data_IF_567821046044
#
_entry.id   IF_567821046044
#
_cell.length_a   1.000
_cell.length_b   1.000
_cell.length_c   1.000
_cell.angle_alpha   90.00
_cell.angle_beta   90.00
_cell.angle_gamma   90.00
#
_symmetry.space_group_name_H-M   'P 1'
#
loop_
_entity.id
_entity.type
_entity.pdbx_description
1 polymer ?
#
# COMPACT_ATOMS: atom_id res chain seq x y z
N UNK A 1 76.01 30.96 -4.56
CA UNK A 1 75.31 31.86 -5.69
C UNK A 1 75.39 31.13 -7.01
N UNK A 2 74.64 30.10 -7.30
CA UNK A 2 72.53 30.16 -7.23
C UNK A 2 72.69 28.29 -7.00
N UNK A 3 71.42 28.77 -5.94
CA UNK A 3 71.08 26.80 -5.43
C UNK A 3 70.10 27.08 -6.60
N UNK A 4 69.69 26.07 -7.56
CA UNK A 4 68.84 26.18 -8.14
C UNK A 4 67.70 25.27 -7.67
N UNK A 5 66.85 25.56 -6.92
CA UNK A 5 65.91 24.79 -6.57
C UNK A 5 64.83 24.44 -7.39
N UNK A 6 64.82 23.51 -8.35
CA UNK A 6 63.43 22.72 -9.15
C UNK A 6 62.26 22.86 -8.27
N UNK A 7 61.51 23.88 -8.09
CA UNK A 7 60.28 23.73 -7.96
C UNK A 7 59.08 22.84 -8.70
N UNK A 8 59.06 21.64 -7.63
CA UNK A 8 58.23 21.11 -8.63
C UNK A 8 56.63 21.99 -7.86
N UNK A 9 55.76 21.90 -8.89
CA UNK A 9 54.50 22.73 -8.92
C UNK A 9 53.73 22.08 -8.40
N UNK A 10 53.94 22.24 -7.20
CA UNK A 10 53.07 20.91 -5.61
C UNK A 10 51.15 21.80 -6.02
N UNK A 11 51.19 23.23 -6.35
CA UNK A 11 50.23 23.44 -6.77
C UNK A 11 49.30 23.23 -7.82
N UNK A 12 49.87 22.36 -8.52
CA UNK A 12 49.12 21.66 -9.79
C UNK A 12 48.17 20.48 -9.41
N UNK A 13 48.68 19.55 -8.19
CA UNK A 13 48.91 18.24 -7.91
C UNK A 13 48.32 18.52 -6.82
N UNK A 14 48.29 19.55 -6.11
CA UNK A 14 46.70 19.95 -5.50
C UNK A 14 45.56 20.54 -5.87
N UNK A 15 45.42 20.76 -7.22
CA UNK A 15 44.29 21.16 -7.65
C UNK A 15 43.66 20.39 -8.28
N UNK A 16 44.63 19.21 -8.70
CA UNK A 16 43.82 18.07 -9.39
C UNK A 16 43.17 16.82 -8.43
N UNK A 17 43.64 17.24 -6.85
CA UNK A 17 43.26 16.19 -6.31
C UNK A 17 41.93 17.15 -5.23
N UNK A 18 41.56 18.12 -5.22
CA UNK A 18 40.44 18.61 -4.75
C UNK A 18 38.83 18.37 -5.42
N UNK A 19 38.81 17.53 -6.22
CA UNK A 19 37.60 17.01 -6.88
C UNK A 19 37.76 15.49 -7.12
N UNK A 20 38.19 14.97 -6.61
CA UNK A 20 38.12 13.27 -6.51
C UNK A 20 37.42 12.76 -6.10
N UNK A 21 36.80 13.15 -4.37
CA UNK A 21 36.93 12.18 -3.72
C UNK A 21 36.09 12.97 -2.59
N UNK A 22 34.98 13.27 -2.66
CA UNK A 22 34.20 14.32 -1.81
C UNK A 22 33.13 13.50 -1.25
N UNK A 23 32.86 12.58 -0.60
CA UNK A 23 31.98 11.88 -0.01
C UNK A 23 30.53 12.77 0.42
N UNK A 24 29.39 12.18 0.36
CA UNK A 24 28.18 12.97 0.91
C UNK A 24 27.21 12.24 1.47
N UNK A 25 26.14 13.08 2.50
CA UNK A 25 25.62 12.59 3.33
C UNK A 25 24.14 12.44 3.11
N UNK A 26 23.92 11.48 2.32
CA UNK A 26 22.08 11.24 1.77
C UNK A 26 21.32 10.54 2.69
N UNK A 27 20.40 11.59 2.87
CA UNK A 27 19.30 11.26 4.20
C UNK A 27 18.09 11.18 3.52
N UNK A 28 17.01 10.62 4.24
CA UNK A 28 15.90 9.82 4.07
C UNK A 28 15.01 10.79 4.48
N UNK A 29 13.83 11.13 3.36
CA UNK A 29 12.46 11.80 3.86
C UNK A 29 11.54 11.02 3.11
N UNK A 30 10.44 10.54 4.10
CA UNK A 30 9.29 9.90 3.79
C UNK A 30 8.13 10.74 3.21
N UNK A 31 7.18 10.89 1.75
CA UNK A 31 6.20 11.53 2.00
C UNK A 31 4.89 11.13 2.72
N UNK A 32 5.15 11.12 4.02
CA UNK A 32 3.60 10.44 4.67
C UNK A 32 2.33 10.96 4.19
N UNK A 33 2.02 12.19 3.70
CA UNK A 33 1.24 13.40 3.35
C UNK A 33 0.40 12.59 2.07
N UNK A 34 1.20 11.27 1.13
CA UNK A 34 0.48 11.06 0.21
C UNK A 34 -0.12 9.87 0.48
N UNK A 35 0.34 8.94 1.20
CA UNK A 35 -0.68 8.10 2.20
C UNK A 35 -1.56 7.96 3.02
N UNK A 36 -2.00 9.15 3.14
CA UNK A 36 -3.57 9.80 3.46
C UNK A 36 -4.40 9.24 3.22
N UNK A 37 -4.99 7.84 3.99
CA UNK A 37 -6.31 7.50 3.95
C UNK A 37 -7.13 8.37 4.38
N UNK A 38 -7.73 8.84 3.95
CA UNK A 38 -9.05 9.55 3.90
C UNK A 38 -10.20 9.10 3.39
N UNK A 39 -10.50 8.12 4.35
CA UNK A 39 -11.90 6.83 4.52
C UNK A 39 -12.70 8.32 5.32
N UNK A 40 -13.15 9.22 4.58
CA UNK A 40 -14.19 10.27 5.42
C UNK A 40 -15.18 9.95 4.71
N UNK A 41 -15.91 8.80 5.87
CA UNK A 41 -17.14 8.55 5.97
C UNK A 41 -17.51 9.85 7.25
N UNK A 42 -17.91 10.98 6.48
CA UNK A 42 -18.75 12.15 6.86
C UNK A 42 -19.61 11.36 7.60
N UNK A 43 -19.74 10.84 8.91
CA UNK A 43 -20.89 10.87 10.13
C UNK A 43 -20.50 10.13 10.95
N UNK A 44 -19.93 9.89 12.16
CA UNK A 44 -20.66 9.95 13.09
C UNK A 44 -20.66 8.68 14.04
N UNK A 45 -19.86 7.75 13.36
CA UNK A 45 -20.09 6.28 13.09
C UNK A 45 -18.27 5.52 12.99
N UNK A 46 -17.48 6.44 13.29
CA UNK A 46 -16.09 5.78 12.83
C UNK A 46 -15.34 4.69 14.02
N UNK A 47 -15.39 3.47 13.52
CA UNK A 47 -14.50 2.21 14.08
C UNK A 47 -13.17 2.61 14.05
N UNK A 48 -12.57 2.00 14.68
CA UNK A 48 -11.05 2.07 15.29
C UNK A 48 -10.09 1.53 13.59
N UNK A 49 -11.09 1.62 12.60
CA UNK A 49 -10.49 0.44 11.51
C UNK A 49 -8.90 1.11 10.75
N UNK A 50 -8.33 2.46 10.56
CA UNK A 50 -7.46 2.43 9.89
C UNK A 50 -6.02 2.63 10.45
N UNK A 51 -6.12 2.18 11.57
CA UNK A 51 -4.20 2.51 11.90
C UNK A 51 -3.56 1.52 11.61
N UNK A 52 -4.00 -0.21 11.07
CA UNK A 52 -3.00 -1.05 10.46
C UNK A 52 -2.83 -0.73 9.62
N UNK A 53 -3.47 0.05 8.37
CA UNK A 53 -3.22 0.30 7.14
C UNK A 53 -2.05 1.54 6.97
N UNK A 54 -1.72 2.34 7.90
CA UNK A 54 -1.09 3.81 7.93
C UNK A 54 0.07 3.45 8.47
N UNK A 55 0.14 2.03 9.50
CA UNK A 55 1.53 2.06 10.36
C UNK A 55 3.02 1.35 9.62
N UNK A 56 3.78 1.91 9.96
CA UNK A 56 5.06 1.96 9.31
C UNK A 56 5.99 0.87 10.36
N UNK A 57 5.90 -0.57 10.58
CA UNK A 57 6.80 -1.69 11.54
C UNK A 57 8.15 -1.74 11.42
N UNK A 58 8.38 -1.84 10.33
CA UNK A 58 9.59 -1.75 9.40
C UNK A 58 9.85 -1.30 8.56
N UNK A 59 10.61 -1.19 7.93
CA UNK A 59 11.58 -0.37 6.54
C UNK A 59 12.86 -1.22 6.13
N UNK A 60 12.96 -1.22 5.21
CA UNK A 60 14.22 -1.69 4.08
C UNK A 60 14.25 -0.51 2.66
N UNK A 61 15.64 0.19 3.14
CA UNK A 61 15.81 1.18 2.37
C UNK A 61 17.14 0.39 1.53
N UNK A 62 16.52 1.16 0.71
CA UNK A 62 18.56 0.43 -0.43
C UNK A 62 18.80 1.70 -1.10
N UNK A 63 19.80 2.15 -1.23
CA UNK A 63 21.16 2.88 -1.84
C UNK A 63 21.38 2.13 -3.49
N UNK A 64 21.00 2.70 -4.53
CA UNK A 64 21.48 2.05 -5.77
C UNK A 64 21.72 3.05 -6.73
N UNK A 65 22.97 3.21 -8.00
CA UNK A 65 23.39 3.36 -8.43
C UNK A 65 23.54 2.82 -9.82
N UNK A 66 22.10 3.44 -10.78
CA UNK A 66 21.65 2.84 -11.68
C UNK A 66 20.94 1.57 -11.03
N UNK A 67 21.02 0.42 -11.89
CA UNK A 67 20.38 -0.64 -11.08
C UNK A 67 21.20 -1.62 -10.06
N UNK A 68 22.54 -0.90 -9.67
CA UNK A 68 23.53 -2.14 -8.98
C UNK A 68 22.96 -1.37 -7.75
N UNK A 69 22.57 -2.33 -6.41
CA UNK A 69 22.33 -1.84 -5.18
C UNK A 69 24.05 -1.34 -4.63
N UNK A 70 24.54 -0.32 -3.85
CA UNK A 70 25.21 -0.26 -3.23
C UNK A 70 25.02 -0.24 -1.71
N UNK A 71 24.59 0.17 -1.30
CA UNK A 71 23.94 0.21 0.49
C UNK A 71 22.58 -0.61 0.64
N UNK A 72 22.40 -0.86 1.71
CA UNK A 72 21.04 -0.96 2.64
C UNK A 72 20.83 -1.30 3.68
N UNK A 73 19.64 -0.69 4.35
CA UNK A 73 19.26 -0.38 6.23
C UNK A 73 18.02 -1.24 6.01
N UNK A 74 17.69 -1.85 7.32
CA UNK A 74 16.58 -2.47 7.92
C UNK A 74 16.39 -1.28 9.15
N UNK A 75 15.47 -1.28 9.17
CA UNK A 75 14.81 -0.65 10.65
C UNK A 75 13.70 -1.18 10.76
N UNK A 76 13.79 -1.30 12.60
CA UNK A 76 12.79 -2.14 12.87
C UNK A 76 11.46 -0.97 13.52
N UNK A 77 10.76 -1.38 13.67
CA UNK A 77 9.90 -0.39 14.31
C UNK A 77 10.01 1.17 15.17
N UNK A 78 10.64 -0.15 16.79
CA UNK A 78 11.60 0.78 17.79
C UNK A 78 12.29 2.13 16.96
N UNK A 79 12.89 1.45 15.53
CA UNK A 79 14.31 2.65 15.29
C UNK A 79 13.04 3.64 14.00
N UNK A 80 12.36 3.63 13.97
CA UNK A 80 11.49 4.67 13.13
C UNK A 80 11.42 5.90 13.39
N UNK A 81 12.32 7.20 13.54
CA UNK A 81 11.65 8.22 14.02
C UNK A 81 11.56 9.55 12.81
N UNK A 82 10.09 9.95 12.42
CA UNK A 82 10.34 11.20 11.65
C UNK A 82 9.69 12.07 12.40
N UNK A 83 10.27 13.38 11.78
CA UNK A 83 10.30 14.58 12.03
C UNK A 83 8.96 15.15 11.32
N UNK A 84 8.51 16.89 12.00
CA UNK A 84 7.22 16.98 11.33
C UNK A 84 6.91 17.42 9.96
N UNK A 85 8.55 16.98 8.79
CA UNK A 85 8.81 17.77 8.01
C UNK A 85 8.99 15.79 6.74
N UNK A 86 8.68 14.70 7.92
CA UNK A 86 8.77 13.50 7.72
C UNK A 86 9.76 13.37 6.88
N UNK A 87 11.36 13.55 7.58
CA UNK A 87 12.25 13.34 8.17
C UNK A 87 12.63 12.41 8.52
N UNK A 88 13.81 11.02 7.91
CA UNK A 88 13.74 10.27 9.13
C UNK A 88 15.17 10.59 9.96
N UNK A 89 14.97 10.00 11.02
CA UNK A 89 16.31 9.98 12.09
C UNK A 89 16.14 9.06 12.68
N UNK A 90 17.65 8.53 13.34
CA UNK A 90 18.20 7.35 13.90
C UNK A 90 17.65 7.25 15.69
N UNK A 91 17.37 8.71 15.84
CA UNK A 91 16.99 9.07 17.30
C UNK A 91 15.27 9.88 17.55
N UNK A 92 15.08 9.27 18.71
CA UNK A 92 13.67 9.98 18.68
C UNK A 92 13.42 11.87 19.01
N UNK A 93 14.50 12.31 19.40
CA UNK A 93 14.87 13.32 20.05
C UNK A 93 15.55 13.80 18.42
N UNK A 94 15.34 13.69 16.92
CA UNK A 94 15.48 14.26 15.55
C UNK A 94 17.22 14.86 16.04
N UNK A 95 17.86 14.46 16.56
CA UNK A 95 19.22 14.92 16.59
C UNK A 95 20.25 14.40 15.44
N UNK A 96 20.08 13.20 14.94
CA UNK A 96 20.66 12.39 13.80
C UNK A 96 19.69 12.10 12.50
N UNK A 97 20.13 12.45 11.50
CA UNK A 97 19.48 11.90 10.33
C UNK A 97 19.68 10.76 9.77
N UNK A 98 19.01 9.64 9.24
CA UNK A 98 18.99 8.84 9.16
C UNK A 98 19.68 8.97 7.50
N UNK A 99 20.30 7.89 7.16
CA UNK A 99 21.08 8.32 5.74
C UNK A 99 22.10 7.28 5.42
N UNK A 100 22.81 7.34 4.12
CA UNK A 100 24.14 6.74 3.30
C UNK A 100 25.27 7.56 3.75
N UNK A 101 26.44 7.45 3.93
CA UNK A 101 27.60 7.87 3.05
C UNK A 101 27.40 7.34 1.41
N UNK A 102 28.33 7.94 0.70
CA UNK A 102 28.30 8.05 -0.62
C UNK A 102 28.74 9.02 -1.39
N UNK A 103 29.51 8.38 -2.43
CA UNK A 103 29.88 9.29 -3.43
C UNK A 103 28.56 10.44 -4.49
N UNK A 104 29.16 11.47 -4.61
CA UNK A 104 28.67 12.28 -5.33
C UNK A 104 29.02 11.64 -6.93
N UNK A 105 26.91 11.20 -7.25
CA UNK A 105 26.87 10.86 -8.77
C UNK A 105 25.62 10.97 -8.64
N UNK A 106 25.63 11.05 -10.50
CA UNK A 106 24.13 11.91 -10.99
C UNK A 106 23.29 10.60 -11.39
N UNK A 107 23.54 9.07 -10.95
CA UNK A 107 22.63 8.08 -11.24
C UNK A 107 22.31 7.10 -10.16
N UNK A 108 22.31 7.77 -8.81
CA UNK A 108 21.74 7.36 -7.85
C UNK A 108 20.48 7.58 -7.27
N UNK A 109 20.08 6.22 -6.73
CA UNK A 109 18.40 6.27 -6.74
C UNK A 109 18.66 5.76 -5.17
N UNK A 110 16.74 5.94 -4.83
CA UNK A 110 16.41 5.08 -3.47
C UNK A 110 15.40 4.25 -4.06
N UNK A 111 15.51 3.16 -2.91
CA UNK A 111 13.80 2.33 -3.26
C UNK A 111 13.48 1.40 -1.64
N UNK A 112 12.33 1.74 -0.97
CA UNK A 112 11.97 1.29 -0.30
C UNK A 112 11.29 0.46 -0.07
N UNK A 113 11.00 -0.66 1.05
CA UNK A 113 9.88 -1.77 1.05
C UNK A 113 9.55 -1.47 2.91
N UNK A 114 8.40 -1.21 2.77
CA UNK A 114 7.91 -1.02 4.06
C UNK A 114 6.87 -2.10 4.62
N UNK A 115 7.06 -2.39 5.76
CA UNK A 115 5.75 -3.78 6.61
C UNK A 115 6.40 -5.20 5.62
N UNK A 116 7.53 -5.23 5.14
CA UNK A 116 7.92 -5.87 4.82
C UNK A 116 8.32 -7.57 6.03
N UNK A 117 7.93 -8.69 5.51
CA UNK A 117 8.13 -9.66 6.01
C UNK A 117 9.75 -10.16 6.32
N UNK A 118 10.01 -9.72 5.22
CA UNK A 118 11.84 -9.76 5.03
C UNK A 118 12.36 -8.77 6.55
N UNK A 119 12.72 -9.41 6.90
CA UNK A 119 13.81 -9.24 8.29
C UNK A 119 15.01 -9.04 8.02
N UNK A 120 16.13 -8.17 9.06
CA UNK A 120 17.55 -7.72 8.93
C UNK A 120 17.89 -9.13 8.43
N UNK A 121 18.17 -10.30 9.16
CA UNK A 121 19.08 -11.61 8.75
C UNK A 121 18.08 -12.37 7.59
N UNK A 122 17.40 -11.94 7.38
CA UNK A 122 16.48 -12.81 5.79
C UNK A 122 17.33 -12.83 4.79
N UNK A 123 18.08 -13.77 4.36
CA UNK A 123 18.98 -14.15 3.66
C UNK A 123 18.67 -13.89 2.11
N UNK A 124 17.10 -13.99 1.44
CA UNK A 124 17.09 -13.60 0.28
C UNK A 124 16.88 -12.03 -0.19
N UNK A 125 16.48 -11.36 0.64
CA UNK A 125 16.63 -9.59 0.50
C UNK A 125 18.05 -9.67 0.65
N UNK A 126 18.68 -10.34 1.66
CA UNK A 126 20.08 -9.57 1.92
C UNK A 126 21.03 -10.25 0.73
N UNK A 127 20.70 -11.16 0.01
CA UNK A 127 21.59 -11.10 -1.20
C UNK A 127 21.35 -10.63 -2.94
N UNK A 128 19.95 -9.61 -2.48
CA UNK A 128 19.91 -9.02 -3.32
C UNK A 128 21.05 -7.57 -3.94
N UNK A 129 21.39 -7.95 -5.11
CA UNK A 129 22.61 -6.87 -5.28
C UNK A 129 22.18 -6.04 -6.63
N UNK A 130 20.92 -5.83 -7.09
CA UNK A 130 20.45 -5.20 -7.96
C UNK A 130 18.88 -4.61 -7.51
N UNK A 131 18.24 -3.92 -8.66
CA UNK A 131 17.01 -3.22 -8.22
C UNK A 131 15.93 -4.62 -8.56
N UNK A 132 16.46 -4.99 -10.04
CA UNK A 132 15.58 -5.91 -10.62
C UNK A 132 15.52 -7.29 -10.21
N UNK A 133 16.46 -7.57 -8.94
CA UNK A 133 16.40 -8.49 -8.27
C UNK A 133 15.60 -8.06 -6.60
N UNK A 134 15.53 -7.18 -6.18
CA UNK A 134 14.52 -6.32 -4.99
C UNK A 134 13.39 -6.81 -5.78
N UNK A 135 13.16 -5.83 -6.87
CA UNK A 135 11.86 -6.31 -7.44
C UNK A 135 11.09 -7.55 -7.98
N UNK A 136 12.32 -8.65 -8.20
CA UNK A 136 11.79 -9.86 -8.33
C UNK A 136 10.83 -10.69 -6.71
N UNK A 137 11.51 -9.90 -5.46
CA UNK A 137 11.08 -10.60 -4.15
C UNK A 137 9.73 -10.39 -4.24
N UNK A 138 9.62 -12.20 -3.57
CA UNK A 138 7.79 -12.21 -4.01
C UNK A 138 7.57 -12.03 -2.53
N UNK A 139 6.20 -11.67 -2.76
CA UNK A 139 5.50 -11.21 -1.50
C UNK A 139 3.65 -12.09 -1.16
N UNK A 140 3.99 -12.70 -0.37
CA UNK A 140 2.97 -13.77 0.08
C UNK A 140 2.17 -13.32 1.40
N UNK A 141 0.52 -14.12 1.80
CA UNK A 141 -0.60 -14.03 2.79
C UNK A 141 0.17 -13.14 4.07
N UNK A 142 1.67 -13.50 4.60
CA UNK A 142 1.84 -12.41 5.47
C UNK A 142 2.42 -10.88 5.33
N UNK A 143 2.71 -11.13 4.33
CA UNK A 143 3.10 -9.29 3.55
C UNK A 143 1.96 -9.29 3.62
N UNK A 144 1.12 -9.60 2.80
CA UNK A 144 -0.37 -9.09 2.49
C UNK A 144 -0.70 -8.28 3.68
N UNK A 145 -1.25 -9.33 4.97
CA UNK A 145 -1.58 -8.87 6.26
C UNK A 145 -0.66 -7.60 6.84
N UNK A 146 0.45 -7.67 6.60
CA UNK A 146 1.66 -6.51 6.70
C UNK A 146 1.18 -5.44 6.54
N UNK A 147 -0.05 -5.28 5.78
CA UNK A 147 0.20 -4.53 4.72
C UNK A 147 1.26 -3.44 4.64
N UNK A 148 1.90 -4.41 3.24
CA UNK A 148 3.09 -4.12 2.47
C UNK A 148 2.86 -3.18 1.50
N UNK A 149 3.75 -2.13 1.36
CA UNK A 149 3.97 -1.06 0.77
C UNK A 149 5.81 -0.77 0.02
N UNK A 150 5.28 -0.42 -1.22
CA UNK A 150 6.55 -0.22 -1.85
C UNK A 150 6.78 1.36 -2.32
N UNK A 151 7.92 1.76 -2.24
CA UNK A 151 7.92 2.93 -3.22
C UNK A 151 7.95 2.81 -4.56
N UNK A 152 7.94 4.13 -5.42
CA UNK A 152 8.55 4.37 -6.31
C UNK A 152 9.96 4.74 -6.33
N UNK A 153 10.65 4.06 -7.49
CA UNK A 153 11.99 4.34 -7.69
C UNK A 153 12.61 6.38 -7.38
N UNK A 154 13.18 6.84 -6.60
CA UNK A 154 13.13 8.26 -6.10
C UNK A 154 14.86 8.33 -6.49
N UNK A 155 15.03 9.57 -7.56
CA UNK A 155 16.03 9.79 -8.10
C UNK A 155 16.64 10.87 -7.30
N UNK A 156 17.87 10.72 -6.97
CA UNK A 156 18.62 11.77 -5.94
C UNK A 156 18.96 12.72 -6.95
N UNK A 157 18.63 13.96 -6.50
CA UNK A 157 19.19 15.28 -7.38
C UNK A 157 20.21 15.92 -6.15
N UNK A 158 20.77 16.23 -6.91
CA UNK A 158 21.98 17.11 -6.12
C UNK A 158 21.51 19.07 -6.36
N UNK A 159 21.47 18.97 -5.45
CA UNK A 159 21.11 20.81 -6.13
C UNK A 159 22.45 21.70 -5.54
N UNK A 160 23.00 22.50 -4.85
CA UNK A 160 24.23 23.35 -4.46
C UNK A 160 24.94 22.71 -3.41
N UNK A 161 25.28 21.48 -3.25
CA UNK A 161 25.34 20.48 -1.88
C UNK A 161 26.97 20.53 -2.17
N UNK A 162 27.98 20.94 -1.21
CA UNK A 162 28.99 21.53 -1.00
C UNK A 162 29.91 19.99 -1.21
N UNK A 163 29.24 19.25 -0.42
CA UNK A 163 29.66 17.58 -0.15
C UNK A 163 30.19 17.41 1.29
N UNK A 164 30.23 16.16 1.61
CA UNK A 164 30.95 16.13 3.10
C UNK A 164 32.21 16.38 3.08
N UNK A 165 32.65 17.53 3.70
CA UNK A 165 33.73 17.90 4.41
C UNK A 165 34.56 16.90 5.78
N UNK A 166 34.80 16.23 5.35
CA UNK A 166 35.58 15.42 6.47
C UNK A 166 35.05 15.98 7.94
N UNK A 167 34.70 15.75 8.70
CA UNK A 167 34.19 15.02 10.49
C UNK A 167 35.53 15.81 10.73
N UNK A 168 35.70 17.05 11.74
CA UNK A 168 36.57 17.50 12.33
C UNK A 168 36.47 16.43 13.46
N UNK A 169 37.64 16.49 14.28
CA UNK A 169 38.06 15.31 15.03
C UNK A 169 37.04 15.64 16.46
N UNK A 170 36.75 15.01 17.20
CA UNK A 170 36.08 14.47 18.39
C UNK A 170 34.54 15.13 18.30
N UNK A 171 33.75 15.27 17.64
CA UNK A 171 31.97 14.87 17.72
C UNK A 171 31.46 14.47 16.34
N UNK A 172 30.69 13.68 15.96
CA UNK A 172 29.84 13.08 15.20
C UNK A 172 29.01 14.44 14.60
N UNK A 173 28.84 15.52 14.69
CA UNK A 173 28.11 16.00 14.31
C UNK A 173 28.09 16.78 12.81
N UNK A 174 26.83 16.26 12.24
CA UNK A 174 26.82 16.90 10.32
C UNK A 174 27.22 18.14 10.39
N UNK A 175 28.66 19.06 9.41
CA UNK A 175 28.93 20.17 9.31
C UNK A 175 27.87 21.06 8.34
N UNK A 176 26.95 20.55 7.95
CA UNK A 176 26.01 20.87 6.72
C UNK A 176 24.72 19.97 6.87
N UNK A 177 23.83 20.91 6.52
CA UNK A 177 22.56 19.93 6.17
C UNK A 177 22.41 18.65 4.82
N UNK A 178 22.45 18.05 5.60
CA UNK A 178 22.43 16.32 4.25
C UNK A 178 21.77 16.87 2.92
N UNK A 179 21.99 15.71 1.93
CA UNK A 179 20.83 15.87 0.64
C UNK A 179 19.52 14.81 1.39
N UNK A 180 18.69 15.94 1.33
CA UNK A 180 17.48 15.27 1.68
C UNK A 180 16.95 14.14 0.59
N UNK A 181 16.63 13.30 0.44
CA UNK A 181 15.97 12.45 -1.01
C UNK A 181 14.41 11.84 -0.38
N UNK A 182 13.45 12.76 -1.11
CA UNK A 182 11.81 12.36 -0.39
C UNK A 182 11.28 10.90 -1.24
N UNK A 183 10.98 10.00 -0.29
CA UNK A 183 10.03 9.28 -0.89
C UNK A 183 8.96 8.58 -1.18
N UNK A 184 8.33 8.49 -1.88
CA UNK A 184 6.30 8.30 -1.77
C UNK A 184 6.85 6.74 -2.04
N UNK A 185 5.51 5.85 -0.59
CA UNK A 185 5.24 4.86 -0.49
C UNK A 185 3.89 4.50 -1.24
N UNK A 186 3.73 3.46 -1.79
CA UNK A 186 2.47 2.76 -2.23
C UNK A 186 1.95 1.83 -1.23
N UNK A 187 0.69 2.01 -1.28
CA UNK A 187 0.08 -0.03 -0.84
C UNK A 187 0.62 -0.91 -2.27
N UNK A 188 0.97 -1.87 -1.32
CA UNK A 188 0.78 -3.33 -2.71
C UNK A 188 -0.04 -3.58 -2.67
N UNK A 189 -1.20 -3.73 -2.18
CA UNK A 189 -2.40 -4.35 -2.10
C UNK A 189 -3.54 -3.27 -2.27
N UNK A 190 -4.79 -3.90 -2.15
CA UNK A 190 -6.24 -3.20 -2.16
C UNK A 190 -7.03 -3.45 -1.20
N UNK A 191 -7.85 -2.90 -0.69
CA UNK A 191 -9.18 -3.32 -0.22
C UNK A 191 -9.96 -3.95 -0.59
N UNK A 192 -11.17 -4.57 -0.34
CA UNK A 192 -12.34 -5.05 -1.44
C UNK A 192 -13.55 -5.43 -0.17
N UNK A 193 -14.57 -4.68 -0.02
CA UNK A 193 -15.45 -4.91 1.08
C UNK A 193 -17.12 -4.94 0.58
N UNK A 194 -17.90 -5.08 1.45
CA UNK A 194 -19.39 -5.10 0.94
C UNK A 194 -19.33 -3.64 1.48
N UNK A 195 -20.18 -2.70 1.52
CA UNK A 195 -20.71 -1.91 2.37
C UNK A 195 -22.19 -1.69 2.48
N UNK A 196 -23.01 -2.07 1.99
CA UNK A 196 -24.10 -2.45 2.12
C UNK A 196 -25.15 -3.54 1.36
N UNK A 197 -25.83 -4.32 1.60
CA UNK A 197 -26.89 -5.23 1.77
C UNK A 197 -28.16 -4.99 1.64
N UNK A 198 -28.48 -3.82 0.66
CA UNK A 198 -30.22 -3.30 0.94
C UNK A 198 -31.07 -3.99 0.27
N UNK A 199 -32.04 -4.52 0.99
CA UNK A 199 -33.49 -5.11 0.91
C UNK A 199 -34.45 -4.57 0.90
N UNK A 200 -35.57 -4.02 -0.18
CA UNK A 200 -36.37 -3.67 -0.23
C UNK A 200 -37.53 -4.46 -0.68
N UNK A 201 -38.86 -4.16 -0.24
CA UNK A 201 -40.15 -4.91 -0.78
C UNK A 201 -40.65 -4.18 -2.35
N UNK A 202 -40.79 -4.75 -3.15
CA UNK A 202 -41.44 -4.40 -4.44
C UNK A 202 -42.94 -4.14 -4.08
N UNK A 203 -43.51 -3.04 -4.78
CA UNK A 203 -45.05 -2.46 -4.81
C UNK A 203 -46.03 -4.08 -5.10
N UNK A 204 -45.83 -4.81 -6.07
CA UNK A 204 -46.45 -6.12 -6.37
C UNK A 204 -46.52 -7.17 -5.08
N UNK A 205 -45.39 -6.80 -4.39
CA UNK A 205 -45.42 -7.82 -3.35
C UNK A 205 -46.43 -7.66 -2.11
N UNK A 206 -47.25 -8.52 -2.21
CA UNK A 206 -48.76 -8.17 -0.99
C UNK A 206 -48.06 -8.36 0.45
N UNK A 207 -47.62 -9.97 0.53
CA UNK A 207 -47.12 -10.28 2.27
C UNK A 207 -45.58 -9.45 2.02
N UNK A 208 -45.53 -10.02 3.68
CA UNK A 208 -44.61 -9.64 4.43
C UNK A 208 -43.59 -11.07 3.96
N UNK A 209 -42.31 -10.70 3.86
CA UNK A 209 -40.95 -11.66 3.82
C UNK A 209 -40.04 -11.64 4.41
N UNK A 210 -39.29 -12.34 4.92
CA UNK A 210 -38.12 -12.22 6.01
C UNK A 210 -37.11 -12.96 4.74
N UNK A 211 -35.78 -11.69 4.75
CA UNK A 211 -34.93 -12.05 4.00
C UNK A 211 -33.46 -11.68 4.90
N UNK A 212 -32.66 -12.65 4.67
CA UNK A 212 -31.44 -13.16 5.53
C UNK A 212 -30.03 -13.07 4.61
N UNK A 213 -29.44 -12.22 5.05
CA UNK A 213 -28.42 -11.97 4.66
C UNK A 213 -27.31 -13.39 5.20
N UNK A 214 -27.15 -14.60 4.61
CA UNK A 214 -26.10 -15.63 5.22
C UNK A 214 -25.10 -15.46 4.84
N UNK A 215 -23.76 -15.34 3.89
CA UNK A 215 -22.67 -14.69 4.18
C UNK A 215 -22.21 -14.11 3.01
N UNK A 216 -21.54 -13.19 2.92
CA UNK A 216 -20.56 -12.27 1.89
C UNK A 216 -18.95 -12.61 2.65
N UNK A 217 -18.73 -13.47 1.04
CA UNK A 217 -17.03 -14.05 1.01
C UNK A 217 -16.21 -13.35 -0.19
N UNK A 218 -15.27 -13.42 -0.03
CA UNK A 218 -14.25 -12.89 -0.90
C UNK A 218 -13.91 -14.23 -2.11
N UNK A 219 -13.91 -14.31 -3.26
CA UNK A 219 -13.48 -15.78 -4.28
C UNK A 219 -12.16 -14.67 -4.96
N UNK A 220 -11.15 -15.78 -5.36
CA UNK A 220 -9.88 -15.16 -6.39
C UNK A 220 -9.50 -13.92 -5.72
N UNK A 221 -9.10 -14.22 -4.28
CA UNK A 221 -8.05 -13.11 -4.15
C UNK A 221 -6.53 -13.35 -4.58
N UNK A 222 -6.25 -12.45 -4.84
CA UNK A 222 -4.65 -12.86 -4.96
C UNK A 222 -4.17 -12.47 -3.68
N UNK A 223 -3.09 -13.59 -3.47
CA UNK A 223 -2.25 -13.66 -2.42
C UNK A 223 -0.94 -13.49 -2.83
N UNK A 224 -0.12 -13.49 -3.77
CA UNK A 224 0.92 -13.38 -4.07
C UNK A 224 0.96 -12.57 -5.17
N UNK A 225 2.57 -11.59 -5.02
CA UNK A 225 2.97 -10.41 -5.93
C UNK A 225 4.49 -10.32 -5.47
N UNK A 226 4.86 -9.84 -6.08
CA UNK A 226 6.19 -9.10 -6.41
C UNK A 226 6.23 -7.69 -5.97
N UNK A 227 7.45 -7.51 -5.50
CA UNK A 227 7.63 -5.74 -5.03
C UNK A 227 8.15 -4.99 -6.12
N UNK A 228 8.40 -5.69 -7.52
CA UNK A 228 8.00 -4.95 -8.66
C UNK A 228 6.95 -4.80 -9.52
N UNK A 229 5.98 -5.30 -8.27
CA UNK A 229 4.42 -5.06 -9.45
C UNK A 229 3.77 -6.14 -10.54
N UNK A 230 5.12 -7.35 -10.72
CA UNK A 230 4.89 -8.34 -11.73
C UNK A 230 4.69 -9.92 -10.91
N UNK A 231 3.45 -9.76 -10.44
CA UNK A 231 2.75 -11.27 -9.66
C UNK A 231 2.04 -11.90 -9.89
N UNK A 232 1.68 -13.17 -10.48
CA UNK A 232 0.16 -13.65 -10.82
C UNK A 232 0.25 -14.92 -9.74
N UNK A 233 -0.52 -15.28 -8.43
CA UNK A 233 -0.97 -16.17 -7.92
C UNK A 233 -2.27 -16.31 -7.97
N UNK A 234 -3.27 -17.04 -8.40
CA UNK A 234 -4.42 -18.01 -8.59
C UNK A 234 -4.25 -18.33 -7.21
N UNK A 235 -4.93 -17.97 -6.07
CA UNK A 235 -5.43 -18.91 -5.01
C UNK A 235 -6.67 -19.76 -5.70
N UNK A 236 -7.05 -20.67 -6.85
CA UNK A 236 -7.67 -21.24 -6.68
C UNK A 236 -8.07 -22.28 -5.67
N UNK A 237 -9.24 -21.56 -5.37
CA UNK A 237 -9.45 -22.34 -3.71
C UNK A 237 -9.21 -22.55 -2.33
N UNK A 238 -8.40 -21.58 -2.20
CA UNK A 238 -8.28 -21.55 -0.79
C UNK A 238 -9.05 -20.38 -0.27
N UNK A 239 -10.11 -21.19 0.95
CA UNK A 239 -11.05 -19.74 1.94
C UNK A 239 -10.08 -18.71 2.10
N UNK A 240 -10.35 -17.12 1.60
CA UNK A 240 -9.90 -16.33 1.95
C UNK A 240 -9.51 -16.17 3.78
N UNK A 241 -8.27 -15.89 4.01
CA UNK A 241 -8.26 -15.69 4.95
C UNK A 241 -8.70 -13.78 5.56
N UNK A 242 -9.59 -13.83 6.06
CA UNK A 242 -10.39 -13.16 6.97
C UNK A 242 -8.96 -11.92 7.54
N UNK A 243 -8.92 -10.66 6.58
CA UNK A 243 -8.22 -9.90 7.39
C UNK A 243 -8.46 -9.94 9.10
N UNK A 244 -7.13 -10.23 9.83
CA UNK A 244 -7.50 -10.16 11.25
C UNK A 244 -8.87 -8.77 11.62
N UNK A 245 -9.73 -9.39 11.77
CA UNK A 245 -10.66 -8.48 12.53
C UNK A 245 -12.00 -8.42 11.76
N UNK A 246 -12.07 -8.63 10.35
CA UNK A 246 -13.15 -8.15 9.39
C UNK A 246 -14.19 -9.24 9.32
N UNK A 247 -15.05 -9.37 10.27
CA UNK A 247 -16.58 -9.91 9.66
C UNK A 247 -17.72 -8.83 9.48
N UNK A 248 -18.64 -9.12 8.49
CA UNK A 248 -19.89 -8.57 8.65
C UNK A 248 -20.76 -9.71 9.56
N UNK A 249 -21.42 -8.82 10.43
CA UNK A 249 -22.54 -9.20 11.06
C UNK A 249 -24.14 -9.27 9.71
N UNK A 250 -24.19 -10.46 9.35
CA UNK A 250 -24.74 -10.63 8.70
C UNK A 250 -26.52 -10.65 9.17
N UNK A 251 -27.20 -10.07 8.91
CA UNK A 251 -28.82 -10.16 9.55
C UNK A 251 -30.04 -10.43 8.91
N UNK A 252 -30.73 -10.80 9.55
CA UNK A 252 -32.42 -11.18 8.99
C UNK A 252 -33.25 -10.03 9.06
N UNK A 253 -34.20 -9.61 8.33
CA UNK A 253 -34.97 -8.59 8.35
C UNK A 253 -36.61 -9.22 7.26
N UNK A 254 -37.46 -8.87 8.16
CA UNK A 254 -38.68 -9.01 7.64
C UNK A 254 -38.90 -7.34 6.97
N UNK A 255 -39.09 -7.26 5.31
CA UNK A 255 -39.56 -6.95 4.69
C UNK A 255 -41.05 -6.31 4.68
N UNK A 256 -41.13 -4.77 5.06
CA UNK A 256 -42.43 -4.42 5.13
C UNK A 256 -43.06 -3.45 4.44
N UNK A 257 -42.23 -2.74 3.71
CA UNK A 257 -42.14 -1.48 2.59
C UNK A 257 -41.08 -1.23 1.83
N UNK A 258 -41.24 -0.71 1.06
CA UNK A 258 -40.21 0.06 -0.08
C UNK A 258 -38.71 1.12 0.73
N UNK A 259 -39.09 0.91 1.93
CA UNK A 259 -37.95 2.04 2.68
C UNK A 259 -36.84 1.77 2.57
N UNK A 260 -36.18 0.08 2.87
CA UNK A 260 -35.33 -0.55 2.65
C UNK A 260 -34.45 -0.91 3.60
N UNK A 261 -33.99 -1.83 4.17
CA UNK A 261 -33.18 -2.57 5.43
C UNK A 261 -31.99 -2.57 4.75
N UNK A 262 -31.26 -2.80 5.50
CA UNK A 262 -29.65 -2.96 5.26
C UNK A 262 -29.59 -3.89 6.44
N UNK A 263 -29.13 -4.86 5.83
CA UNK A 263 -28.61 -6.83 6.26
C UNK A 263 -27.52 -7.13 6.71
N UNK A 264 -26.84 -6.04 6.61
CA UNK A 264 -25.29 -5.61 7.02
C UNK A 264 -25.04 -4.99 8.18
N UNK A 265 -24.32 -5.18 9.77
CA UNK A 265 -23.76 -4.50 10.83
C UNK A 265 -22.71 -4.36 10.94
N UNK A 266 -21.71 -3.53 11.93
CA UNK A 266 -20.59 -3.75 12.07
C UNK A 266 -19.73 -2.63 11.57
N UNK A 267 -18.77 -2.85 11.70
CA UNK A 267 -17.41 -1.92 11.00
C UNK A 267 -17.59 -2.79 9.45
N UNK A 268 -16.91 -1.78 8.36
CA UNK A 268 -16.38 -1.78 6.61
C UNK A 268 -15.85 -3.44 6.99
N UNK A 269 -16.19 -4.41 6.93
CA UNK A 269 -15.12 -5.52 7.05
C UNK A 269 -14.76 -5.51 5.67
N UNK A 270 -13.32 -5.30 5.23
CA UNK A 270 -12.53 -5.60 3.90
C UNK A 270 -11.27 -6.42 3.66
N UNK A 271 -11.58 -7.18 2.99
CA UNK A 271 -10.59 -8.08 2.83
C UNK A 271 -9.42 -7.59 2.01
N UNK A 272 -8.06 -7.68 2.21
CA UNK A 272 -6.84 -7.23 1.55
C UNK A 272 -6.25 -8.26 0.02
N UNK A 273 -6.42 -7.90 -0.74
CA UNK A 273 -5.93 -8.39 -1.90
C UNK A 273 -4.72 -8.00 -2.54
N UNK A 274 -3.77 -8.98 -3.57
CA UNK A 274 -2.49 -7.92 -4.10
C UNK A 274 -3.73 -7.23 -5.27
N UNK A 275 -2.80 -6.49 -6.45
CA UNK A 275 -3.87 -6.73 -7.97
C UNK A 275 -3.60 -7.71 -8.51
N UNK A 276 -4.65 -7.69 -9.18
CA UNK A 276 -5.39 -8.62 -9.59
C UNK A 276 -6.31 -8.05 -11.32
N UNK A 277 -4.88 -8.30 -12.54
CA UNK A 277 -5.99 -8.60 -13.81
C UNK A 277 -5.73 -9.38 -14.63
N UNK A 278 -6.14 -10.53 -13.49
CA UNK A 278 -5.70 -12.19 -14.25
C UNK A 278 -7.25 -12.51 -15.24
N UNK A 279 -7.54 -13.25 -16.28
CA UNK A 279 -8.66 -13.44 -16.37
C UNK A 279 -9.80 -13.85 -15.50
N UNK A 280 -9.37 -14.27 -14.10
CA UNK A 280 -9.79 -14.84 -13.02
C UNK A 280 -10.30 -13.45 -11.82
N UNK A 281 -11.45 -13.09 -11.90
CA UNK A 281 -11.85 -11.80 -11.57
C UNK A 281 -11.84 -11.55 -9.41
N UNK A 282 -11.48 -11.43 -8.73
CA UNK A 282 -11.45 -11.30 -7.69
C UNK A 282 -12.69 -10.39 -7.79
N UNK A 283 -14.13 -11.68 -6.81
CA UNK A 283 -15.43 -11.36 -6.72
C UNK A 283 -15.81 -11.19 -5.36
N UNK A 284 -17.00 -11.06 -4.91
CA UNK A 284 -17.68 -10.75 -3.87
C UNK A 284 -19.35 -11.72 -4.11
N UNK A 285 -18.73 -13.28 -3.13
CA UNK A 285 -19.73 -14.24 -3.19
C UNK A 285 -20.93 -13.78 -2.01
N UNK A 286 -22.14 -13.55 -2.24
CA UNK A 286 -23.36 -13.17 -1.36
C UNK A 286 -24.30 -14.43 -1.90
N UNK A 287 -25.15 -14.94 -0.20
CA UNK A 287 -25.69 -16.51 0.15
C UNK A 287 -26.63 -15.76 0.71
N UNK A 288 -27.93 -15.57 0.28
CA UNK A 288 -28.61 -14.96 0.84
C UNK A 288 -30.08 -16.12 0.87
N UNK A 289 -31.35 -15.55 1.73
CA UNK A 289 -32.41 -16.23 2.04
C UNK A 289 -33.84 -15.70 1.62
N UNK A 290 -34.54 -15.28 0.98
CA UNK A 290 -36.14 -15.14 1.17
C UNK A 290 -36.73 -16.20 1.10
N UNK A 291 -37.73 -15.90 2.19
CA UNK A 291 -38.28 -17.37 2.76
C UNK A 291 -37.95 -17.98 2.93
N UNK A 292 -37.95 -19.12 2.06
CA UNK A 292 -37.72 -20.54 2.49
C UNK A 292 -36.09 -20.78 1.13
N UNK A 293 -36.56 -19.61 -0.14
CA UNK A 293 -35.87 -20.31 -0.87
C UNK A 293 -34.03 -19.04 -0.77
N UNK A 294 -33.10 -20.20 -1.02
CA UNK A 294 -31.36 -19.76 -0.58
C UNK A 294 -30.76 -19.41 -2.21
N UNK A 295 -30.31 -18.43 -2.33
CA UNK A 295 -29.97 -17.94 -3.30
C UNK A 295 -28.32 -17.44 -3.18
N UNK A 296 -27.75 -17.74 -4.55
CA UNK A 296 -26.13 -17.30 -4.54
C UNK A 296 -25.78 -16.48 -5.86
N UNK A 297 -25.27 -15.32 -5.71
CA UNK A 297 -24.61 -14.56 -6.50
C UNK A 297 -23.38 -14.13 -6.09
N UNK A 298 -22.45 -14.02 -7.22
CA UNK A 298 -21.07 -13.42 -7.42
C UNK A 298 -20.99 -12.28 -8.21
N UNK A 299 -20.42 -10.90 -7.73
CA UNK A 299 -20.23 -10.15 -8.37
C UNK A 299 -18.53 -9.88 -8.34
N UNK A 300 -17.87 -9.49 -10.07
CA UNK A 300 -17.17 -9.45 -9.89
C UNK A 300 -16.69 -7.83 -9.93
N UNK A 301 -15.40 -7.57 -9.09
CA UNK A 301 -14.94 -6.22 -8.52
C UNK A 301 -14.69 -5.91 -9.74
N UNK A 302 -14.85 -4.12 -10.18
CA UNK A 302 -14.51 -3.51 -11.41
C UNK A 302 -13.86 -2.41 -11.07
N UNK A 303 -12.44 -1.82 -11.98
CA UNK A 303 -12.21 -0.84 -11.91
C UNK A 303 -12.34 -0.08 -13.51
N UNK A 304 -13.44 0.73 -13.87
CA UNK A 304 -13.38 1.33 -14.83
C UNK A 304 -14.09 0.42 -15.93
N UNK A 305 -15.26 -0.30 -15.13
CA UNK A 305 -15.48 -1.48 -16.22
C UNK A 305 -15.00 -2.83 -16.35
N UNK A 306 -13.83 -2.94 -16.29
CA UNK A 306 -12.88 -3.97 -16.28
C UNK A 306 -12.89 -4.76 -15.10
N UNK A 307 -12.75 -5.83 -15.05
CA UNK A 307 -12.94 -6.73 -13.94
C UNK A 307 -11.71 -6.81 -13.41
N UNK A 308 -11.26 -6.11 -13.05
CA UNK A 308 -9.26 -5.77 -12.24
C UNK A 308 -9.38 -5.05 -11.09
N UNK A 309 -8.59 -5.68 -10.59
CA UNK A 309 -8.42 -4.64 -8.94
C UNK A 309 -6.72 -4.12 -9.04
N UNK A 310 -6.75 -3.03 -8.51
CA UNK A 310 -5.47 -2.47 -8.61
C UNK A 310 -4.74 -1.97 -7.27
N UNK A 311 -3.61 -2.13 -6.49
CA UNK A 311 -2.89 -1.87 -5.84
C UNK A 311 -3.47 -0.38 -5.45
N UNK A 312 -3.27 0.00 -4.11
CA UNK A 312 -3.72 1.13 -3.50
C UNK A 312 -5.58 2.21 -3.89
N UNK A 313 -6.14 1.09 -4.06
CA UNK A 313 -7.66 1.09 -4.36
C UNK A 313 -8.25 0.67 -3.13
N UNK A 314 -9.47 1.09 -2.42
CA UNK A 314 -10.69 0.80 -2.15
C UNK A 314 -11.89 0.38 -2.57
N UNK A 315 -12.47 -1.11 -2.81
CA UNK A 315 -13.46 -1.52 -3.15
C UNK A 315 -14.76 -1.02 -2.31
N UNK A 316 -15.86 -0.92 -2.59
CA UNK A 316 -16.93 -1.39 -1.84
C UNK A 316 -18.07 -1.36 -2.29
N UNK A 317 -18.91 -2.70 -2.39
CA UNK A 317 -19.59 -3.28 -3.03
C UNK A 317 -20.98 -2.59 -1.98
N UNK A 318 -21.97 -1.70 -2.72
CA UNK A 318 -23.46 -1.51 -2.48
C UNK A 318 -24.32 -2.54 -3.10
N UNK A 319 -25.26 -3.14 -2.19
CA UNK A 319 -25.84 -4.43 -3.40
C UNK A 319 -27.49 -3.59 -2.53
N UNK A 320 -27.87 -3.20 -3.99
CA UNK A 320 -29.99 -2.91 -3.17
C UNK A 320 -30.47 -4.23 -4.20
N UNK A 321 -31.13 -5.10 -3.00
CA UNK A 321 -32.33 -6.05 -3.82
C UNK A 321 -33.48 -5.48 -3.86
N UNK A 322 -34.50 -5.74 -4.60
CA UNK A 322 -35.91 -5.54 -4.57
C UNK A 322 -36.39 -6.86 -4.91
N UNK A 323 -37.49 -7.33 -4.11
CA UNK A 323 -37.98 -8.67 -3.89
C UNK A 323 -39.41 -8.39 -4.38
N UNK A 324 -39.56 -9.04 -5.41
CA UNK A 324 -41.04 -9.04 -6.30
C UNK A 324 -41.06 -10.95 -6.16
N UNK A 325 -42.58 -11.04 -6.22
CA UNK A 325 -42.94 -12.58 -5.88
C UNK A 325 -42.32 -14.00 -5.40
N UNK A 326 -41.58 -12.96 -4.46
CA UNK A 326 -40.35 -14.09 -3.69
C UNK A 326 -39.00 -14.48 -5.27
N UNK A 327 -38.92 -13.60 -6.09
CA UNK A 327 -37.82 -13.77 -6.56
C UNK A 327 -37.08 -12.35 -6.66
N UNK A 328 -35.84 -11.64 -6.65
CA UNK A 328 -34.95 -11.04 -6.56
C UNK A 328 -34.72 -10.25 -7.93
N UNK A 329 -34.65 -8.68 -7.91
CA UNK A 329 -34.01 -7.89 -8.71
C UNK A 329 -33.17 -7.25 -7.85
N UNK A 330 -31.93 -7.51 -8.99
CA UNK A 330 -30.58 -7.02 -7.87
C UNK A 330 -30.06 -5.99 -7.97
N UNK A 331 -29.58 -4.75 -8.18
CA UNK A 331 -28.88 -3.67 -8.56
C UNK A 331 -27.31 -3.84 -7.57
N UNK A 332 -26.60 -3.44 -8.49
CA UNK A 332 -25.13 -3.91 -7.51
C UNK A 332 -24.66 -2.88 -8.62
N UNK A 333 -23.95 -1.22 -7.25
CA UNK A 333 -23.14 -0.48 -7.30
C UNK A 333 -21.82 -0.93 -6.96
N UNK A 334 -20.88 -1.02 -7.68
CA UNK A 334 -19.27 -0.89 -7.14
C UNK A 334 -18.57 0.34 -7.30
N UNK A 335 -18.16 0.81 -6.17
CA UNK A 335 -17.48 1.95 -6.08
C UNK A 335 -15.52 2.08 -5.68
N UNK A 336 -14.79 2.34 -6.31
CA UNK A 336 -13.46 2.48 -5.97
C UNK A 336 -13.09 3.97 -6.03
N UNK A 337 -12.19 3.95 -4.77
CA UNK A 337 -11.51 5.05 -4.40
C UNK A 337 -10.11 4.87 -4.02
N UNK A 338 -9.62 6.25 -4.67
CA UNK A 338 -7.90 6.04 -4.66
C UNK A 338 -7.35 5.88 -2.73
N UNK A 339 -6.22 5.18 -2.39
CA UNK A 339 -5.84 5.41 -0.87
C UNK A 339 -5.59 7.23 -0.69
N UNK A 340 -4.96 8.17 -1.79
CA UNK A 340 -4.46 9.11 -1.59
C UNK A 340 -5.66 10.36 -1.20
N UNK A 341 -6.84 10.38 -1.40
CA UNK A 341 -7.36 11.16 -1.21
C UNK A 341 -8.70 10.44 -1.41
N UNK A 342 -9.92 11.27 -0.90
CA UNK A 342 -11.28 10.45 -1.23
C UNK A 342 -11.86 11.02 -2.56
N UNK A 343 -11.22 9.90 -3.19
CA UNK A 343 -11.33 10.28 -4.88
C UNK A 343 -12.96 10.26 -5.16
N UNK A 344 -12.94 10.47 -6.74
CA UNK A 344 -13.99 10.53 -7.26
C UNK A 344 -14.55 8.90 -7.46
N UNK A 345 -15.95 9.17 -6.66
CA UNK A 345 -16.61 7.73 -7.08
C UNK A 345 -16.92 7.66 -8.27
N UNK A 346 -16.64 6.91 -8.80
CA UNK A 346 -16.95 5.99 -9.93
C UNK A 346 -17.82 4.98 -9.77
N UNK A 347 -19.57 5.36 -9.67
CA UNK A 347 -20.45 4.52 -9.13
C UNK A 347 -20.36 3.12 -10.90
N UNK A 348 -19.73 2.27 -10.98
CA UNK A 348 -20.44 1.12 -11.72
C UNK A 348 -21.43 0.21 -10.90
N UNK A 349 -22.12 0.22 -12.25
CA UNK A 349 -23.70 -0.79 -12.04
C UNK A 349 -23.30 -2.21 -12.28
N UNK A 350 -22.55 -2.94 -11.59
CA UNK A 350 -22.62 -4.51 -11.65
C UNK A 350 -24.24 -5.35 -12.28
N UNK A 351 -23.71 -6.09 -13.33
CA UNK A 351 -24.52 -7.22 -13.46
C UNK A 351 -24.43 -8.31 -12.55
N UNK A 352 -25.49 -9.51 -12.34
CA UNK A 352 -25.11 -10.53 -11.66
C UNK A 352 -24.30 -11.53 -13.23
N UNK A 353 -23.05 -12.13 -13.11
CA UNK A 353 -22.63 -13.41 -13.98
C UNK A 353 -24.21 -13.97 -14.50
N UNK A 354 -24.52 -14.30 -15.58
CA UNK A 354 -24.99 -15.33 -15.18
C UNK A 354 -24.46 -16.89 -15.55
N UNK A 355 -24.94 -17.56 -14.77
CA UNK A 355 -24.61 -19.26 -14.63
C UNK A 355 -25.11 -19.80 -15.23
#
# INVERSE_FOLDING_TARGET
MEDDTMMNDASKEFEASVNADKEAYLAFGMNLGVMNTKSTVKDDQVGTDDKIDQEINNLWIFLLDGETVLNKAYLAEGDIHFDTNHHLYKDAEHTTPFGFLTKKKDNLKLFVIANSTYTANNTTIAACTTLSGIKALSLGADDLNACVKVSDVANVVWGDYPGYEKINGADGALLQEPCWVDVTLKQAYARVGLKSFVVKKSDELTDNIDVTLLEATLSNQNMAWSVGGAGQNISKNTPSYLAQGASYTCNTASITDNEGLNLISGELAAYRTFQNETETPVSINLKYQIGVNVYEKTYPIKTAYEAKVLAGNIYQLNVIMTVADREADVVVSCYTEDWKEGGALDEIVLKPSNN
#
